data_IF_931367694827
#
_entry.id   IF_931367694827
#
_cell.length_a   1.000
_cell.length_b   1.000
_cell.length_c   1.000
_cell.angle_alpha   90.00
_cell.angle_beta   90.00
_cell.angle_gamma   90.00
#
_symmetry.space_group_name_H-M   'P 1'
#
loop_
_entity.id
_entity.type
_entity.pdbx_description
1 polymer ?
#
# COMPACT_ATOMS: atom_id res chain seq x y z
N UNK A 1 -16.76 -8.44 18.67
CA UNK A 1 -16.46 -7.72 17.35
C UNK A 1 -17.27 -8.34 16.44
N UNK A 2 -17.63 -7.83 15.13
CA UNK A 2 -19.00 -8.60 14.47
C UNK A 2 -18.07 -9.20 13.59
N UNK A 3 -18.46 -10.69 13.29
CA UNK A 3 -17.72 -11.58 11.84
C UNK A 3 -17.55 -11.63 10.38
N UNK A 4 -18.16 -9.61 10.43
CA UNK A 4 -18.85 -9.49 8.88
C UNK A 4 -17.46 -8.88 8.68
N UNK A 5 -16.49 -7.59 9.17
CA UNK A 5 -15.51 -7.12 8.91
C UNK A 5 -14.49 -7.71 8.16
N UNK A 6 -14.28 -8.78 8.38
CA UNK A 6 -12.72 -9.43 8.18
C UNK A 6 -13.28 -10.84 7.20
N UNK A 7 -13.22 -10.74 5.88
CA UNK A 7 -13.36 -11.34 4.88
C UNK A 7 -13.04 -11.20 3.63
N UNK A 8 -11.50 -10.62 3.73
CA UNK A 8 -11.20 -9.83 1.93
C UNK A 8 -9.52 -9.34 2.52
N UNK A 9 -8.65 -9.55 2.03
CA UNK A 9 -7.63 -9.09 2.03
C UNK A 9 -7.71 -7.48 1.81
N UNK A 10 -7.29 -6.89 2.71
CA UNK A 10 -7.22 -5.48 3.13
C UNK A 10 -6.47 -4.70 2.33
N UNK A 11 -5.20 -5.37 2.49
CA UNK A 11 -3.72 -4.15 1.71
C UNK A 11 -2.86 -5.62 1.56
N UNK A 12 -2.68 -5.51 0.42
CA UNK A 12 -1.40 -5.71 -0.32
C UNK A 12 -0.16 -5.30 -0.70
N UNK A 13 0.10 -4.35 -0.37
CA UNK A 13 1.67 -3.51 -0.22
C UNK A 13 1.24 -2.84 1.45
N UNK A 14 2.77 -2.57 1.68
CA UNK A 14 2.75 -1.53 2.75
C UNK A 14 2.71 -0.43 2.09
N UNK A 15 2.10 0.57 2.86
CA UNK A 15 2.32 1.37 2.77
C UNK A 15 3.17 3.07 3.72
N UNK A 16 3.76 2.29 4.81
CA UNK A 16 4.59 2.16 5.46
C UNK A 16 6.42 2.10 5.20
N UNK A 17 7.22 3.03 5.89
CA UNK A 17 8.64 3.27 5.09
C UNK A 17 9.16 2.54 6.37
N UNK A 18 9.44 0.88 5.48
CA UNK A 18 9.76 0.00 6.43
C UNK A 18 11.42 -0.17 6.96
N UNK A 19 11.88 0.62 6.27
CA UNK A 19 13.72 1.39 6.93
C UNK A 19 13.36 2.41 8.47
N UNK A 20 12.15 2.95 8.82
CA UNK A 20 12.02 2.70 10.06
C UNK A 20 12.39 2.06 11.46
N UNK A 21 12.26 0.96 10.93
CA UNK A 21 11.73 -0.26 11.58
C UNK A 21 13.25 -1.15 11.69
N UNK A 22 13.70 -0.87 10.44
CA UNK A 22 14.91 -1.96 10.11
C UNK A 22 15.84 -1.09 10.79
N UNK A 23 15.80 0.46 10.91
CA UNK A 23 17.20 1.64 11.49
C UNK A 23 16.91 1.26 12.74
N UNK A 24 16.27 1.24 13.88
CA UNK A 24 15.94 1.00 15.23
C UNK A 24 16.15 -0.27 15.45
N UNK A 25 15.58 -1.41 14.50
CA UNK A 25 15.94 -2.39 15.25
C UNK A 25 17.98 -2.57 15.69
N UNK A 26 17.96 -3.26 15.94
CA UNK A 26 19.54 -3.83 16.61
C UNK A 26 19.80 -4.93 15.80
N UNK A 27 20.98 -5.56 15.01
CA UNK A 27 21.31 -7.00 14.86
C UNK A 27 20.89 -8.15 15.82
N UNK A 28 20.82 -9.21 15.61
CA UNK A 28 20.65 -10.46 16.25
C UNK A 28 20.46 -10.42 17.61
N UNK A 29 18.95 -9.69 17.84
CA UNK A 29 17.78 -9.51 19.14
C UNK A 29 16.79 -11.01 19.29
N UNK A 30 16.74 -11.02 20.01
CA UNK A 30 16.54 -12.38 20.54
C UNK A 30 14.68 -12.74 20.30
N UNK A 31 13.97 -11.56 20.24
CA UNK A 31 12.79 -11.74 19.63
C UNK A 31 12.07 -10.25 19.13
N UNK A 32 11.60 -9.99 17.73
CA UNK A 32 11.00 -8.86 17.21
C UNK A 32 9.48 -9.54 16.82
N UNK A 33 8.30 -8.99 17.77
CA UNK A 33 7.28 -9.00 17.26
C UNK A 33 6.40 -7.57 16.80
N UNK A 34 5.96 -8.15 15.63
CA UNK A 34 4.66 -6.87 14.99
C UNK A 34 3.59 -7.53 14.35
N UNK A 35 2.53 -6.41 13.90
CA UNK A 35 1.60 -6.58 13.60
C UNK A 35 2.10 -6.57 11.48
N UNK A 36 1.55 -7.71 11.15
CA UNK A 36 1.72 -8.45 9.86
C UNK A 36 1.09 -8.13 8.79
N UNK A 37 0.40 -6.70 8.53
CA UNK A 37 0.12 -6.29 7.38
C UNK A 37 0.13 -6.23 5.90
N UNK A 38 0.50 -7.38 5.62
CA UNK A 38 0.75 -8.61 4.45
C UNK A 38 1.85 -8.74 4.28
N UNK A 39 2.79 -8.56 5.70
CA UNK A 39 4.16 -8.44 5.83
C UNK A 39 5.42 -8.00 5.14
N UNK A 40 5.04 -7.16 4.58
CA UNK A 40 5.83 -6.26 3.76
C UNK A 40 6.77 -5.17 4.99
N UNK A 41 6.09 -4.68 6.09
CA UNK A 41 7.02 -4.36 7.01
C UNK A 41 7.62 -5.13 7.74
N UNK A 42 7.51 -6.54 8.10
CA UNK A 42 8.09 -7.20 9.22
C UNK A 42 9.20 -8.28 8.35
N UNK A 43 8.85 -8.81 7.03
CA UNK A 43 10.03 -9.19 6.51
C UNK A 43 11.63 -8.63 6.28
N UNK A 44 11.17 -7.17 6.37
CA UNK A 44 12.85 -6.77 6.09
C UNK A 44 13.41 -6.76 7.02
N UNK A 45 12.64 -7.10 8.43
CA UNK A 45 13.35 -7.53 9.85
C UNK A 45 14.32 -8.27 9.92
N UNK A 46 13.90 -9.14 9.00
CA UNK A 46 15.01 -10.55 9.01
C UNK A 46 16.20 -10.11 8.57
N UNK A 47 16.67 -9.25 7.77
CA UNK A 47 17.94 -8.94 7.25
C UNK A 47 18.65 -8.16 8.67
N UNK A 48 18.09 -8.08 10.20
CA UNK A 48 18.94 -7.81 11.20
C UNK A 48 18.90 -9.03 11.90
N UNK A 49 18.83 -10.42 11.36
CA UNK A 49 18.83 -11.52 11.91
C UNK A 49 18.65 -11.79 13.21
N UNK A 50 17.18 -11.65 13.62
CA UNK A 50 16.67 -11.78 15.11
C UNK A 50 16.47 -13.16 14.99
N UNK A 51 16.21 -13.76 16.27
CA UNK A 51 16.44 -15.06 16.47
C UNK A 51 15.35 -15.67 16.40
N UNK A 52 14.14 -14.65 16.61
CA UNK A 52 12.67 -15.33 16.34
C UNK A 52 11.88 -13.75 15.88
N UNK A 53 10.81 -14.22 14.62
CA UNK A 53 9.83 -13.06 14.21
C UNK A 53 8.80 -13.63 14.76
N UNK A 54 7.98 -12.66 15.12
CA UNK A 54 6.55 -13.01 15.48
C UNK A 54 5.57 -12.30 14.65
N UNK A 55 4.43 -12.56 13.39
CA UNK A 55 3.88 -11.80 13.19
C UNK A 55 2.37 -11.99 13.50
N UNK A 56 1.71 -10.96 13.56
CA UNK A 56 0.14 -11.20 14.21
C UNK A 56 -0.62 -10.42 13.45
N UNK A 57 -1.60 -10.91 12.94
CA UNK A 57 -3.06 -10.22 12.50
C UNK A 57 -4.02 -10.62 12.53
N UNK A 58 -5.13 -9.72 12.95
CA UNK A 58 -6.51 -10.23 13.52
C UNK A 58 -7.31 -10.73 12.10
N UNK A 59 -6.58 -10.50 10.93
CA UNK A 59 -6.54 -11.20 9.41
C UNK A 59 -5.44 -12.67 9.26
N UNK A 60 -6.49 -13.39 9.31
CA UNK A 60 -5.63 -15.03 8.53
C UNK A 60 -5.41 -13.94 7.04
N UNK A 61 -5.89 -13.95 6.76
CA UNK A 61 -5.64 -13.27 4.91
C UNK A 61 -4.41 -12.69 4.71
N UNK A 62 -4.28 -11.89 5.97
CA UNK A 62 -3.19 -11.10 6.09
C UNK A 62 -1.59 -12.00 6.10
N UNK A 63 -1.86 -13.02 7.45
CA UNK A 63 -0.72 -13.89 7.88
C UNK A 63 -0.84 -14.85 6.37
N UNK A 64 -1.71 -15.09 5.76
CA UNK A 64 -1.40 -16.26 4.61
C UNK A 64 -0.73 -15.45 3.32
N UNK A 65 -0.71 -13.85 3.15
CA UNK A 65 0.34 -13.39 2.23
C UNK A 65 1.57 -12.65 2.92
N UNK A 66 1.77 -12.78 4.03
CA UNK A 66 3.17 -12.72 4.97
C UNK A 66 3.60 -14.19 4.59
N UNK A 67 3.02 -15.18 4.88
CA UNK A 67 3.56 -16.45 4.75
C UNK A 67 4.43 -16.80 3.19
N UNK A 68 3.31 -16.09 2.21
CA UNK A 68 3.69 -16.01 0.42
C UNK A 68 4.82 -15.39 0.33
N UNK A 69 5.21 -13.94 0.76
CA UNK A 69 6.13 -12.97 0.77
C UNK A 69 7.41 -13.87 1.73
N UNK A 70 7.24 -14.75 2.93
CA UNK A 70 8.37 -15.20 3.50
C UNK A 70 8.49 -16.40 2.82
N UNK A 71 8.08 -17.76 2.17
CA UNK A 71 8.35 -18.61 1.12
C UNK A 71 9.10 -18.11 -0.29
N UNK A 72 8.26 -16.75 -0.65
CA UNK A 72 8.81 -16.58 -1.77
C UNK A 72 10.36 -16.05 -1.22
N UNK A 73 10.80 -15.65 -0.34
CA UNK A 73 11.76 -14.80 -0.49
C UNK A 73 12.89 -15.87 -0.37
N UNK A 74 12.72 -17.37 0.49
CA UNK A 74 13.63 -18.12 0.57
C UNK A 74 13.73 -19.19 -0.63
N UNK A 75 12.50 -19.13 -1.86
CA UNK A 75 12.93 -19.91 -2.65
C UNK A 75 13.64 -18.95 -4.26
N UNK A 76 12.99 -17.70 -4.26
CA UNK A 76 12.98 -16.86 -5.53
C UNK A 76 14.49 -15.89 -4.89
N UNK A 77 15.39 -15.92 -6.49
CA UNK A 77 16.06 -14.90 -6.58
C UNK A 77 15.05 -13.34 -6.31
N UNK A 78 16.05 -12.60 -6.03
CA UNK A 78 15.40 -10.82 -5.79
C UNK A 78 14.69 -10.08 -7.35
N UNK A 79 15.34 -10.83 -8.52
CA UNK A 79 14.35 -10.93 -9.67
C UNK A 79 12.82 -10.89 -9.97
N UNK A 80 13.07 -12.23 -9.46
CA UNK A 80 11.87 -13.61 -9.79
C UNK A 80 10.69 -12.60 -8.81
N UNK A 81 11.67 -12.66 -7.04
CA UNK A 81 10.64 -12.33 -6.29
C UNK A 81 9.96 -10.67 -6.92
N UNK A 82 10.22 -10.13 -7.21
CA UNK A 82 9.83 -8.49 -7.91
C UNK A 82 8.91 -9.02 -8.33
N UNK A 83 8.89 -9.78 -10.03
CA UNK A 83 8.18 -10.18 -10.85
C UNK A 83 6.99 -10.97 -10.48
N UNK A 84 7.35 -12.31 -9.70
CA UNK A 84 6.10 -12.60 -9.31
C UNK A 84 5.22 -11.67 -7.72
N UNK A 85 5.61 -10.92 -7.53
CA UNK A 85 4.70 -9.87 -6.79
C UNK A 85 3.89 -9.26 -7.23
N UNK A 86 5.05 -8.48 -8.61
CA UNK A 86 4.42 -7.69 -9.62
C UNK A 86 4.78 -6.30 -9.56
N UNK A 87 6.25 -6.05 -8.74
CA UNK A 87 6.79 -4.54 -8.59
C UNK A 87 7.56 -4.73 -9.99
N UNK A 88 7.46 -3.25 -10.35
CA UNK A 88 8.22 -2.85 -11.82
C UNK A 88 10.06 -2.81 -11.73
N UNK A 89 10.56 -3.17 -12.53
CA UNK A 89 10.56 -3.22 -14.10
C UNK A 89 9.85 -4.77 -14.37
N UNK A 90 10.16 -5.31 -13.75
CA UNK A 90 9.80 -6.92 -14.45
C UNK A 90 8.99 -7.66 -13.85
N UNK A 91 8.27 -8.11 -14.94
CA UNK A 91 6.87 -9.06 -14.97
C UNK A 91 6.69 -9.89 -15.58
N UNK A 92 5.85 -10.69 -15.17
CA UNK A 92 5.56 -12.41 -15.55
C UNK A 92 4.50 -12.29 -16.42
N UNK A 93 4.04 -13.25 -16.94
CA UNK A 93 3.07 -13.41 -17.83
C UNK A 93 2.27 -14.25 -16.64
N UNK A 94 1.12 -14.44 -17.16
CA UNK A 94 0.29 -15.20 -16.04
C UNK A 94 0.18 -16.72 -15.95
N UNK A 95 0.78 -17.10 -16.87
CA UNK A 95 1.34 -18.80 -16.37
C UNK A 95 2.51 -19.08 -15.58
N UNK A 96 2.90 -18.24 -16.04
CA UNK A 96 4.43 -18.08 -15.28
C UNK A 96 4.63 -17.54 -14.02
N UNK A 97 3.57 -16.68 -13.48
CA UNK A 97 3.13 -16.24 -12.23
C UNK A 97 2.55 -17.58 -11.20
N UNK A 98 1.60 -18.57 -11.88
CA UNK A 98 0.85 -19.79 -11.69
C UNK A 98 2.06 -20.54 -11.13
N UNK A 99 3.26 -20.82 -12.39
CA UNK A 99 4.31 -21.87 -11.74
C UNK A 99 4.81 -21.76 -10.54
N UNK A 100 5.39 -20.74 -10.43
CA UNK A 100 5.66 -20.28 -9.39
C UNK A 100 4.81 -20.00 -8.17
N UNK A 101 4.08 -19.67 -8.47
CA UNK A 101 3.23 -20.50 -7.28
C UNK A 101 2.85 -21.73 -6.59
N UNK A 102 2.97 -22.64 -7.60
CA UNK A 102 2.35 -23.83 -7.60
C UNK A 102 3.80 -24.46 -7.36
N UNK A 103 4.46 -23.94 -7.07
CA UNK A 103 5.94 -24.38 -6.52
C UNK A 103 6.68 -24.15 -4.85
N UNK A 104 5.85 -22.71 -4.68
CA UNK A 104 6.03 -22.53 -3.09
C UNK A 104 5.70 -23.09 -2.15
N UNK A 105 6.15 -23.89 -1.34
CA UNK A 105 5.53 -24.37 0.32
C UNK A 105 4.46 -23.72 1.12
N UNK A 106 3.96 -23.63 0.71
CA UNK A 106 2.90 -22.67 1.62
C UNK A 106 1.76 -23.73 2.34
N UNK A 107 1.33 -23.09 3.46
CA UNK A 107 0.10 -23.96 4.39
C UNK A 107 -0.93 -24.25 3.53
N UNK A 108 -1.67 -24.84 3.49
CA UNK A 108 -2.88 -25.09 2.73
C UNK A 108 -4.35 -24.11 3.07
N UNK A 109 -4.10 -23.88 4.41
CA UNK A 109 -5.28 -22.81 4.47
C UNK A 109 -4.88 -21.28 3.84
N UNK A 110 -3.54 -21.14 3.55
CA UNK A 110 -2.77 -20.03 2.89
C UNK A 110 -3.06 -20.39 1.37
N UNK A 111 -2.81 -21.53 0.71
CA UNK A 111 -2.80 -21.96 -0.88
C UNK A 111 -3.90 -21.55 -1.29
N UNK A 112 -5.09 -22.54 -0.49
CA UNK A 112 -6.51 -22.17 -1.06
C UNK A 112 -6.74 -20.99 -1.22
N UNK A 113 -6.71 -19.85 0.03
CA UNK A 113 -6.71 -19.11 -0.28
C UNK A 113 -6.31 -17.92 -1.02
N UNK A 114 -5.00 -17.95 -1.43
CA UNK A 114 -4.30 -17.30 -2.33
C UNK A 114 -4.41 -17.49 -3.90
N UNK A 115 -4.70 -18.92 -4.17
CA UNK A 115 -5.52 -19.35 -5.47
C UNK A 115 -6.43 -18.81 -5.46
N UNK A 116 -7.42 -18.53 -4.82
CA UNK A 116 -8.63 -17.73 -5.02
C UNK A 116 -8.32 -16.19 -5.25
N UNK A 117 -7.21 -15.51 -4.69
CA UNK A 117 -6.86 -13.86 -4.95
C UNK A 117 -6.31 -13.86 -6.06
N UNK A 118 -5.46 -14.88 -6.78
CA UNK A 118 -4.71 -14.91 -7.41
C UNK A 118 -6.04 -15.22 -8.74
N UNK A 119 -7.21 -16.24 -8.89
CA UNK A 119 -7.73 -16.35 -10.01
C UNK A 119 -8.71 -15.47 -10.16
N UNK A 120 -9.01 -14.35 -8.77
CA UNK A 120 -9.68 -13.43 -9.43
C UNK A 120 -8.84 -12.17 -9.65
N UNK A 121 -7.88 -11.98 -9.95
CA UNK A 121 -7.20 -10.89 -10.32
C UNK A 121 -6.21 -11.72 -11.77
N UNK A 122 -7.03 -12.78 -12.33
CA UNK A 122 -6.43 -13.34 -13.42
C UNK A 122 -5.15 -13.70 -13.10
N UNK A 123 -4.20 -14.13 -12.65
CA UNK A 123 -2.96 -13.83 -11.91
C UNK A 123 -2.40 -12.90 -12.40
N UNK A 124 -2.77 -11.98 -12.30
CA UNK A 124 -1.80 -10.43 -12.46
C UNK A 124 -1.09 -10.31 -11.01
N UNK A 125 -0.58 -9.00 -11.01
CA UNK A 125 0.32 -8.46 -9.78
C UNK A 125 -0.40 -8.96 -8.15
N UNK A 126 -0.48 -9.06 -7.83
CA UNK A 126 -0.46 -9.53 -6.31
C UNK A 126 -0.61 -7.64 -5.37
N UNK A 127 0.32 -7.04 -5.49
CA UNK A 127 0.50 -5.98 -4.67
C UNK A 127 -0.32 -5.13 -5.01
N UNK A 128 -0.89 -4.71 -6.30
CA UNK A 128 -2.43 -3.90 -5.97
C UNK A 128 -3.87 -4.87 -5.39
N UNK A 129 -3.90 -6.10 -5.58
CA UNK A 129 -5.25 -7.02 -5.59
C UNK A 129 -5.53 -6.33 -3.50
N UNK A 130 -5.67 -5.85 -2.86
CA UNK A 130 -5.87 -5.32 -1.16
C UNK A 130 -6.81 -4.13 -1.74
N UNK A 131 -8.26 -4.69 -0.87
CA UNK A 131 -8.97 -3.62 -0.96
C UNK A 131 -8.87 -2.02 -0.81
N UNK A 132 -7.59 -1.63 -0.53
CA UNK A 132 -7.32 -1.07 -0.05
C UNK A 132 -6.51 0.05 -1.30
N UNK A 133 -5.64 -0.25 -1.70
CA UNK A 133 -5.41 -0.25 -3.46
C UNK A 133 -6.06 -0.37 -4.02
N UNK A 134 -7.26 -1.15 -4.77
CA UNK A 134 -8.36 -1.09 -5.76
C UNK A 134 -9.24 0.02 -5.32
N UNK A 135 -9.11 0.47 -4.40
CA UNK A 135 -9.54 2.07 -3.61
C UNK A 135 -9.44 3.29 -4.19
N UNK A 136 -7.51 3.02 -3.80
CA UNK A 136 -7.01 3.90 -4.36
C UNK A 136 -6.67 4.41 -5.59
N UNK A 137 -7.08 3.24 -6.93
CA UNK A 137 -6.71 3.11 -7.87
C UNK A 137 -8.12 3.79 -8.83
N UNK A 138 -9.23 3.25 -7.96
CA UNK A 138 -10.75 4.18 -8.26
C UNK A 138 -10.45 5.52 -8.24
N UNK A 139 -10.13 5.62 -7.02
CA UNK A 139 -9.95 7.24 -7.04
C UNK A 139 -9.25 8.09 -7.71
N UNK A 140 -8.29 7.50 -7.90
CA UNK A 140 -6.94 7.59 -9.24
C UNK A 140 -7.60 8.34 -10.27
N UNK A 141 -8.76 7.36 -11.11
CA UNK A 141 -9.17 7.83 -12.03
C UNK A 141 -10.05 8.84 -12.05
N UNK A 142 -10.95 9.16 -10.81
CA UNK A 142 -11.50 10.08 -10.60
C UNK A 142 -10.92 11.65 -10.66
N UNK A 143 -9.50 11.76 -9.74
CA UNK A 143 -8.94 12.95 -9.68
C UNK A 143 -7.87 12.88 -11.44
N UNK A 144 -7.56 12.12 -11.94
CA UNK A 144 -7.25 12.07 -13.34
C UNK A 144 -8.58 12.46 -13.93
N UNK A 145 -9.52 12.30 -14.37
CA UNK A 145 -10.73 12.48 -14.73
C UNK A 145 -10.53 14.18 -14.40
N UNK A 146 -10.87 14.54 -13.23
CA UNK A 146 -11.01 16.17 -12.97
C UNK A 146 -9.86 16.50 -13.14
N UNK A 147 -8.28 16.59 -12.81
CA UNK A 147 -7.17 17.58 -12.64
C UNK A 147 -6.56 17.20 -14.20
N UNK A 148 -6.77 16.45 -14.45
CA UNK A 148 -6.63 15.98 -16.51
C UNK A 148 -4.76 15.96 -16.56
N UNK A 149 -4.71 15.95 -17.79
CA UNK A 149 -3.04 16.04 -17.74
C UNK A 149 -1.93 17.02 -16.91
N UNK A 150 -2.75 18.08 -16.07
CA UNK A 150 -2.02 19.11 -15.35
C UNK A 150 -1.73 18.64 -14.09
N UNK A 151 -2.82 17.42 -13.51
CA UNK A 151 -2.61 16.68 -12.68
C UNK A 151 -1.47 15.59 -12.22
N UNK A 152 -1.07 14.54 -13.55
CA UNK A 152 -0.36 13.70 -13.64
C UNK A 152 1.26 14.39 -13.91
N UNK A 153 1.37 15.49 -14.66
CA UNK A 153 2.97 15.92 -14.53
C UNK A 153 3.15 16.23 -13.89
N UNK A 154 3.05 15.96 -12.15
CA UNK A 154 3.68 15.90 -10.91
C UNK A 154 4.62 14.91 -10.68
N UNK A 155 3.77 13.90 -11.20
CA UNK A 155 4.91 12.70 -11.42
C UNK A 155 5.75 12.27 -12.97
N UNK A 156 5.38 13.43 -13.38
CA UNK A 156 6.66 13.48 -14.86
C UNK A 156 8.07 14.39 -14.62
N UNK A 157 7.97 15.14 -13.25
CA UNK A 157 9.32 15.47 -13.18
C UNK A 157 10.40 15.14 -13.01
N UNK A 158 11.71 15.61 -12.92
CA UNK A 158 12.92 14.75 -13.07
C UNK A 158 13.49 15.17 -12.25
N UNK A 159 12.95 15.70 -11.09
CA UNK A 159 13.79 16.55 -9.92
C UNK A 159 12.72 17.01 -8.75
N UNK A 160 13.17 16.85 -7.98
CA UNK A 160 12.38 17.47 -6.55
C UNK A 160 12.25 19.02 -6.90
N UNK A 161 13.15 19.82 -7.03
CA UNK A 161 13.20 21.44 -7.79
C UNK A 161 12.28 21.54 -8.40
N UNK A 162 12.26 21.17 -9.84
CA UNK A 162 11.08 21.09 -10.63
C UNK A 162 9.72 20.38 -10.26
N UNK A 163 9.71 19.58 -9.37
CA UNK A 163 8.16 19.30 -9.02
C UNK A 163 8.13 20.04 -7.80
N UNK A 164 8.57 20.92 -6.94
CA UNK A 164 8.31 22.08 -6.24
C UNK A 164 7.48 23.32 -7.15
N UNK A 165 8.72 23.88 -8.04
CA UNK A 165 8.22 24.79 -8.93
C UNK A 165 6.79 24.47 -9.64
N UNK A 166 6.69 23.03 -10.13
CA UNK A 166 5.47 22.84 -11.00
C UNK A 166 4.25 22.80 -9.61
N UNK A 167 4.21 22.27 -8.83
CA UNK A 167 3.60 22.56 -7.51
C UNK A 167 2.90 23.68 -7.06
N UNK A 168 3.86 24.64 -7.19
CA UNK A 168 3.83 26.31 -6.77
C UNK A 168 3.00 26.89 -8.18
N UNK A 169 3.22 26.88 -8.87
CA UNK A 169 3.13 27.39 -10.31
C UNK A 169 1.85 27.36 -11.24
N UNK A 170 1.90 26.14 -11.24
CA UNK A 170 1.57 25.50 -12.54
C UNK A 170 0.43 24.37 -12.25
N UNK A 171 0.47 23.98 -11.13
CA UNK A 171 -0.53 22.72 -10.33
C UNK A 171 -2.29 23.15 -10.53
N UNK A 172 -3.00 22.47 -11.16
CA UNK A 172 -4.68 22.73 -11.04
C UNK A 172 -5.06 22.66 -9.55
N UNK A 173 -4.97 23.93 -9.10
CA UNK A 173 -5.37 23.87 -8.07
C UNK A 173 -6.96 23.84 -7.48
N UNK A 174 -7.63 24.51 -8.55
CA UNK A 174 -9.17 24.78 -8.45
C UNK A 174 -9.87 23.65 -8.59
N UNK A 175 -9.11 22.90 -9.75
CA UNK A 175 -9.35 21.35 -10.02
C UNK A 175 -9.16 20.12 -8.85
N UNK A 176 -8.12 20.56 -8.26
CA UNK A 176 -7.69 19.80 -6.89
C UNK A 176 -9.21 19.86 -5.77
N UNK A 177 -8.98 21.01 -5.96
CA UNK A 177 -9.94 21.70 -4.56
C UNK A 177 -11.87 20.55 -4.80
N UNK A 178 -11.99 20.45 -6.04
CA UNK A 178 -12.69 20.16 -6.38
C UNK A 178 -12.91 18.35 -6.26
N UNK A 179 -11.49 17.93 -6.82
CA UNK A 179 -11.34 16.39 -6.07
C UNK A 179 -11.48 16.31 -5.04
N UNK A 180 -11.02 17.76 -3.99
CA UNK A 180 -11.35 16.96 -2.78
C UNK A 180 -12.23 17.40 -1.98
N UNK A 181 -13.34 17.93 -2.37
CA UNK A 181 -14.65 18.07 -2.07
C UNK A 181 -15.45 16.97 -2.47
N UNK A 182 -15.24 16.18 -3.43
CA UNK A 182 -15.88 15.09 -3.83
C UNK A 182 -14.75 13.61 -2.88
N UNK A 183 -13.89 13.33 -3.15
CA UNK A 183 -13.17 12.38 -2.47
C UNK A 183 -12.93 12.49 -1.18
N UNK A 184 -12.43 13.29 -0.36
CA UNK A 184 -12.50 14.19 0.78
C UNK A 184 -13.76 13.98 2.02
N UNK A 185 -14.71 13.45 1.59
CA UNK A 185 -15.84 13.94 2.31
C UNK A 185 -15.75 12.20 3.17
N UNK A 186 -16.49 12.38 5.06
CA UNK A 186 -16.60 10.92 5.86
C UNK A 186 -17.39 10.39 5.09
N UNK A 187 -18.18 10.19 3.91
CA UNK A 187 -18.38 8.50 3.27
C UNK A 187 -17.51 8.01 2.91
N UNK A 188 -16.37 8.75 1.71
CA UNK A 188 -15.80 7.84 0.60
C UNK A 188 -14.40 7.53 1.49
N UNK A 189 -13.97 8.46 2.89
CA UNK A 189 -13.21 8.08 3.72
C UNK A 189 -13.51 6.50 4.74
N UNK A 190 -14.90 6.75 5.11
CA UNK A 190 -15.47 6.19 5.41
C UNK A 190 -15.78 4.17 4.79
N UNK A 191 -16.06 4.46 3.64
CA UNK A 191 -15.51 3.54 2.77
C UNK A 191 -13.92 2.80 2.52
N UNK A 192 -13.37 4.13 2.87
CA UNK A 192 -11.70 3.26 2.38
C UNK A 192 -11.30 2.71 3.84
N UNK A 193 -11.44 3.29 4.67
CA UNK A 193 -10.37 2.84 5.82
C UNK A 193 -10.99 1.93 7.01
N UNK A 194 -12.25 1.76 7.36
CA UNK A 194 -12.94 1.43 8.85
C UNK A 194 -14.59 0.86 8.61
N UNK A 195 -15.17 1.26 7.10
CA UNK A 195 -16.38 0.61 6.84
C UNK A 195 -17.46 1.08 7.70
N UNK A 196 -16.94 2.20 8.64
CA UNK A 196 -18.38 2.91 9.53
C UNK A 196 -17.82 3.07 10.84
N UNK A 197 -16.78 2.63 11.32
CA UNK A 197 -15.68 3.00 12.52
C UNK A 197 -14.71 4.14 12.23
N UNK A 198 -15.37 5.32 11.69
CA UNK A 198 -14.18 6.24 11.27
C UNK A 198 -14.15 6.74 12.98
N UNK A 199 -12.74 7.02 13.37
CA UNK A 199 -12.76 7.72 14.91
C UNK A 199 -13.23 8.81 14.36
N UNK A 200 -13.95 9.35 16.07
CA UNK A 200 -14.52 10.82 15.73
C UNK A 200 -13.49 11.55 15.46
N UNK A 201 -14.15 12.63 14.61
CA UNK A 201 -13.41 14.23 14.21
C UNK A 201 -12.99 14.93 15.23
N UNK A 202 -11.40 14.67 15.58
CA UNK A 202 -10.73 15.19 16.64
C UNK A 202 -9.94 16.42 16.36
N UNK A 203 -10.20 16.71 15.05
CA UNK A 203 -9.71 18.15 14.55
C UNK A 203 -10.85 19.11 14.04
N UNK A 204 -10.88 20.26 14.73
CA UNK A 204 -12.19 21.52 14.50
C UNK A 204 -12.44 21.64 12.37
N UNK A 205 -13.26 22.09 12.29
CA UNK A 205 -13.47 22.08 10.71
C UNK A 205 -14.22 21.27 9.64
N UNK A 206 -14.00 21.39 8.47
CA UNK A 206 -14.96 20.62 7.65
C UNK A 206 -13.54 19.70 7.31
N UNK A 207 -14.00 18.54 6.69
CA UNK A 207 -12.96 17.19 5.92
C UNK A 207 -12.58 17.80 5.15
N UNK A 208 -12.91 18.71 3.95
CA UNK A 208 -12.43 19.55 2.67
C UNK A 208 -11.52 20.76 3.18
N UNK A 209 -11.69 21.40 4.51
CA UNK A 209 -10.49 22.32 4.76
C UNK A 209 -9.18 21.70 5.44
N UNK A 210 -9.48 20.71 6.17
CA UNK A 210 -8.57 19.64 6.94
C UNK A 210 -7.77 19.68 5.70
N UNK A 211 -8.29 18.52 4.59
CA UNK A 211 -7.61 18.33 3.57
C UNK A 211 -6.70 19.03 2.46
N UNK A 212 -7.36 20.43 2.36
CA UNK A 212 -6.91 21.46 2.04
C UNK A 212 -5.60 22.30 2.75
N UNK A 213 -5.76 22.28 3.86
CA UNK A 213 -4.66 22.64 5.08
C UNK A 213 -3.86 22.01 4.70
N UNK A 214 -3.60 20.31 4.91
CA UNK A 214 -2.78 19.46 4.64
C UNK A 214 -2.11 19.53 3.89
N UNK A 215 -2.83 19.32 2.41
CA UNK A 215 -2.06 20.06 0.84
C UNK A 215 -0.94 21.00 0.80
N UNK A 216 -1.93 21.97 1.72
CA UNK A 216 -1.33 23.41 1.45
C UNK A 216 0.29 23.62 2.29
N UNK A 217 -0.31 22.84 3.65
CA UNK A 217 1.35 23.52 4.87
C UNK A 217 2.80 22.14 3.90
N UNK A 218 2.35 21.31 3.04
CA UNK A 218 3.10 20.24 2.65
C UNK A 218 4.08 21.30 1.54
N UNK A 219 3.54 22.70 0.79
CA UNK A 219 4.08 23.45 -0.05
C UNK A 219 4.88 24.14 1.07
N UNK A 220 6.16 23.73 0.58
CA UNK A 220 7.36 24.34 1.50
C UNK A 220 6.98 26.19 1.39
N UNK A 221 6.91 26.83 2.51
CA UNK A 221 6.82 27.97 2.40
C UNK A 221 7.07 29.27 1.69
N UNK A 222 7.44 29.83 0.72
CA UNK A 222 8.02 31.03 0.00
C UNK A 222 10.08 30.41 0.13
N UNK A 223 10.57 29.71 -0.38
CA UNK A 223 11.74 29.64 -0.21
C UNK A 223 12.84 28.64 0.81
N UNK A 224 12.73 27.51 0.18
CA UNK A 224 13.62 26.57 0.56
C UNK A 224 15.34 27.23 0.12
N UNK A 225 15.87 28.12 0.32
CA UNK A 225 17.19 28.61 0.42
C UNK A 225 18.38 27.34 0.77
#
# INVERSE_FOLDING_TARGET
MSPKYFKNLNYSLGDEDSRVEYNILEEDVNHVMGIAGSGGRMLPLLARSPKKLTCVDILDEQLFLTELRYEAIKYLDFEQYLAFLGYPPVFLLPDERRKIFDQLPLSEPARIYLEKVFVNAKWSEIIYTGQFEQTLIKLSKVNRLITGRKGQMLFETNSLPEQIAYLTDRFPRHRWDLVLRLLGNTSVLNSLLYKGDFPKKNIPGSHFKNFKRIFQSDIPPDGCK
#
